data_IF_429009115728
#
_entry.id   IF_429009115728
#
_cell.length_a   1.000
_cell.length_b   1.000
_cell.length_c   1.000
_cell.angle_alpha   90.00
_cell.angle_beta   90.00
_cell.angle_gamma   90.00
#
_symmetry.space_group_name_H-M   'P 1'
#
loop_
_entity.id
_entity.type
_entity.pdbx_description
1 polymer ?
#
# COMPACT_ATOMS: atom_id res chain seq x y z
N UNK A 1 11.82 -19.07 -22.31
CA UNK A 1 11.72 -17.92 -22.68
C UNK A 1 11.79 -17.65 -24.28
N UNK A 2 10.99 -16.75 -24.20
CA UNK A 2 10.54 -16.91 -25.86
C UNK A 2 11.26 -14.90 -26.37
N UNK A 3 11.66 -14.90 -27.36
CA UNK A 3 12.39 -13.60 -27.86
C UNK A 3 10.79 -12.70 -28.54
N UNK A 4 10.77 -11.92 -28.46
CA UNK A 4 9.87 -11.10 -28.89
C UNK A 4 10.49 -9.60 -29.66
N UNK A 5 10.47 -8.91 -30.43
CA UNK A 5 10.63 -7.55 -31.27
C UNK A 5 9.95 -6.81 -31.72
N UNK A 6 8.47 -7.20 -32.04
CA UNK A 6 7.27 -6.63 -32.51
C UNK A 6 6.67 -5.98 -31.46
N UNK A 7 6.51 -5.00 -31.17
CA UNK A 7 5.08 -4.03 -30.60
C UNK A 7 3.89 -4.37 -30.69
N UNK A 8 3.40 -5.29 -31.68
CA UNK A 8 2.35 -5.74 -32.36
C UNK A 8 1.81 -7.22 -31.57
N UNK A 9 2.93 -7.56 -30.86
CA UNK A 9 3.01 -9.24 -29.71
C UNK A 9 1.69 -8.89 -28.71
N UNK A 10 0.70 -9.92 -28.76
CA UNK A 10 -0.26 -10.11 -27.95
C UNK A 10 -0.08 -9.64 -26.52
N UNK A 11 1.42 -10.14 -25.83
CA UNK A 11 2.15 -9.79 -24.17
C UNK A 11 2.71 -8.91 -24.19
N UNK A 12 3.09 -8.01 -25.36
CA UNK A 12 3.76 -6.42 -25.10
C UNK A 12 2.02 -5.68 -25.12
N UNK A 13 1.48 -5.83 -25.95
CA UNK A 13 0.42 -5.40 -26.17
C UNK A 13 -0.58 -5.22 -24.44
N UNK A 14 -0.59 -6.39 -24.31
CA UNK A 14 -1.53 -6.45 -22.68
C UNK A 14 -0.42 -6.10 -22.04
N UNK A 15 0.83 -5.94 -21.27
CA UNK A 15 1.41 -5.55 -20.57
C UNK A 15 1.70 -4.01 -20.70
N UNK A 16 1.76 -3.24 -21.93
CA UNK A 16 1.35 -1.86 -22.18
C UNK A 16 0.25 -1.09 -21.49
N UNK A 17 -1.00 -1.53 -21.84
CA UNK A 17 -2.32 -1.64 -21.64
C UNK A 17 -2.66 -1.48 -19.97
N UNK A 18 -1.88 -2.25 -19.67
CA UNK A 18 -1.55 -2.16 -17.59
C UNK A 18 -1.80 -0.31 -17.70
N UNK A 19 -1.01 0.28 -18.55
CA UNK A 19 -0.91 1.58 -17.97
C UNK A 19 -2.32 2.52 -17.37
N UNK A 20 -2.95 1.79 -18.24
CA UNK A 20 -4.33 2.45 -18.02
C UNK A 20 -5.60 1.09 -16.69
N UNK A 21 -5.67 2.39 -15.69
CA UNK A 21 -6.44 1.58 -14.57
C UNK A 21 -7.50 1.06 -14.85
N UNK A 22 -8.22 1.05 -16.13
CA UNK A 22 -9.41 -0.23 -16.02
C UNK A 22 -9.04 -1.03 -17.11
N UNK A 23 -8.09 -1.19 -17.67
CA UNK A 23 -7.04 -2.07 -17.92
C UNK A 23 -6.61 -3.30 -16.91
N UNK A 24 -6.03 -2.89 -16.12
CA UNK A 24 -5.46 -3.54 -14.97
C UNK A 24 -6.81 -3.64 -14.34
N UNK A 25 -7.76 -2.92 -13.57
CA UNK A 25 -9.21 -4.06 -13.52
C UNK A 25 -9.59 -4.86 -14.43
N UNK A 26 -9.47 -4.50 -15.12
CA UNK A 26 -10.32 -5.83 -16.48
C UNK A 26 -9.31 -6.79 -16.72
N UNK A 27 -7.87 -6.44 -16.49
CA UNK A 27 -6.86 -8.25 -16.69
C UNK A 27 -6.41 -8.67 -15.02
N UNK A 28 -7.05 -8.00 -14.32
CA UNK A 28 -6.45 -8.10 -12.62
C UNK A 28 -5.04 -8.41 -12.41
N UNK A 29 -4.57 -7.50 -13.29
CA UNK A 29 -3.08 -7.33 -13.14
C UNK A 29 -2.38 -5.96 -12.97
N UNK A 30 -1.23 -5.55 -12.89
CA UNK A 30 -0.61 -4.44 -12.92
C UNK A 30 1.03 -4.81 -13.12
N UNK A 31 1.71 -3.35 -13.88
CA UNK A 31 2.60 -3.94 -14.37
C UNK A 31 3.91 -2.60 -13.36
N UNK A 32 5.02 -4.11 -12.79
CA UNK A 32 6.08 -3.45 -12.24
C UNK A 32 7.37 -2.86 -13.34
N UNK A 33 7.90 -2.06 -13.28
CA UNK A 33 8.71 -1.16 -13.79
C UNK A 33 10.27 -1.57 -12.77
N UNK A 34 11.82 -1.91 -13.46
CA UNK A 34 12.40 -1.97 -13.08
C UNK A 34 13.24 -2.99 -11.27
N UNK A 35 14.41 -2.97 -11.70
CA UNK A 35 15.06 -3.75 -11.06
C UNK A 35 14.24 -4.36 -9.45
N UNK A 36 14.34 -3.00 -8.50
CA UNK A 36 13.54 -3.32 -7.08
C UNK A 36 12.49 -3.69 -7.11
N UNK A 37 11.46 -3.44 -7.88
CA UNK A 37 10.22 -3.85 -7.94
C UNK A 37 9.77 -4.98 -8.49
N UNK A 38 10.55 -5.64 -9.51
CA UNK A 38 10.36 -6.89 -9.82
C UNK A 38 11.20 -7.48 -8.11
N UNK A 39 12.26 -7.18 -7.95
CA UNK A 39 13.05 -8.20 -7.17
C UNK A 39 12.53 -8.07 -5.90
N UNK A 40 11.56 -6.93 -5.61
CA UNK A 40 10.64 -7.36 -4.17
C UNK A 40 9.37 -8.37 -4.42
N UNK A 41 8.84 -7.99 -5.83
CA UNK A 41 7.74 -9.05 -5.83
C UNK A 41 8.18 -10.40 -6.26
N UNK A 42 9.25 -10.88 -7.27
CA UNK A 42 10.15 -12.30 -7.02
C UNK A 42 9.97 -12.62 -5.76
N UNK A 43 10.71 -12.21 -4.36
CA UNK A 43 10.94 -12.10 -3.49
C UNK A 43 9.89 -12.58 -2.15
N UNK A 44 8.84 -12.06 -2.06
CA UNK A 44 7.81 -11.75 -1.34
C UNK A 44 6.44 -12.35 -1.82
N UNK A 45 6.62 -12.76 -3.37
CA UNK A 45 5.08 -13.38 -4.34
C UNK A 45 5.53 -13.47 -5.50
N UNK A 46 6.69 -14.70 -5.17
CA UNK A 46 6.70 -14.88 -6.99
C UNK A 46 5.53 -15.57 -7.96
N UNK A 47 4.68 -16.23 -7.46
CA UNK A 47 3.63 -17.07 -8.10
C UNK A 47 2.42 -16.01 -8.43
N UNK A 48 2.59 -14.72 -7.83
CA UNK A 48 1.44 -13.69 -8.54
C UNK A 48 2.45 -12.95 -9.67
N UNK A 49 4.22 -13.25 -9.99
CA UNK A 49 4.55 -12.52 -11.15
C UNK A 49 4.05 -13.68 -12.29
N UNK A 50 2.86 -13.51 -13.62
CA UNK A 50 2.70 -13.66 -14.72
C UNK A 50 3.58 -13.97 -16.38
N UNK A 51 4.67 -12.87 -16.41
CA UNK A 51 5.35 -12.42 -17.27
C UNK A 51 6.55 -11.36 -16.59
N UNK A 52 7.87 -11.86 -17.37
CA UNK A 52 8.92 -10.98 -17.02
C UNK A 52 9.02 -10.58 -18.64
N UNK A 53 9.39 -9.12 -18.52
CA UNK A 53 10.47 -8.88 -19.95
C UNK A 53 11.48 -8.17 -19.81
N UNK A 54 12.60 -8.49 -20.05
CA UNK A 54 13.76 -8.27 -20.15
C UNK A 54 14.46 -7.96 -21.37
N UNK A 55 15.25 -7.07 -21.24
CA UNK A 55 16.05 -6.34 -22.29
C UNK A 55 16.98 -7.31 -22.78
N UNK A 56 17.27 -7.79 -23.92
CA UNK A 56 18.36 -8.60 -24.69
C UNK A 56 19.54 -8.47 -24.31
N UNK A 57 20.21 -7.42 -24.25
CA UNK A 57 21.15 -6.85 -23.82
C UNK A 57 22.09 -6.98 -21.89
N UNK A 58 20.34 -7.21 -21.32
CA UNK A 58 20.85 -7.39 -19.97
C UNK A 58 20.35 -8.79 -19.12
N UNK A 59 20.25 -10.14 -20.07
CA UNK A 59 19.89 -10.74 -20.01
C UNK A 59 20.97 -11.61 -18.89
N UNK A 60 21.94 -11.22 -18.98
CA UNK A 60 23.20 -12.10 -17.97
C UNK A 60 23.12 -11.18 -16.69
N UNK A 61 22.82 -9.79 -16.80
CA UNK A 61 22.34 -9.06 -15.67
C UNK A 61 21.06 -10.41 -14.40
N UNK A 62 20.26 -9.85 -15.23
CA UNK A 62 18.75 -10.60 -14.89
C UNK A 62 18.66 -11.99 -14.60
N UNK A 63 19.83 -12.70 -14.98
CA UNK A 63 19.70 -14.17 -14.66
C UNK A 63 19.18 -14.64 -13.79
N UNK A 64 19.40 -14.02 -12.30
CA UNK A 64 18.83 -14.67 -11.06
C UNK A 64 17.66 -14.31 -11.20
N UNK A 65 17.35 -13.29 -11.01
CA UNK A 65 15.88 -12.51 -11.33
C UNK A 65 15.03 -13.64 -11.82
N UNK A 66 14.82 -14.23 -12.87
CA UNK A 66 14.84 -15.24 -14.00
C UNK A 66 14.24 -16.48 -13.34
N UNK A 67 15.33 -16.79 -13.01
CA UNK A 67 15.11 -17.90 -12.13
C UNK A 67 14.79 -18.17 -11.25
N UNK A 68 14.25 -17.12 -10.22
CA UNK A 68 13.17 -16.97 -8.92
C UNK A 68 11.68 -17.46 -9.78
N UNK A 69 11.31 -17.03 -10.82
CA UNK A 69 10.17 -17.12 -11.35
C UNK A 69 9.62 -17.99 -12.46
N UNK A 70 10.05 -19.55 -12.07
CA UNK A 70 10.03 -20.59 -13.16
C UNK A 70 8.77 -20.77 -14.03
N UNK A 71 7.59 -20.65 -13.22
CA UNK A 71 6.18 -20.17 -13.73
C UNK A 71 5.95 -19.13 -14.47
N UNK A 72 6.82 -17.97 -14.55
CA UNK A 72 6.37 -16.96 -15.62
C UNK A 72 6.62 -17.13 -16.65
N UNK A 73 6.08 -16.43 -17.86
CA UNK A 73 6.61 -16.35 -19.19
C UNK A 73 7.59 -15.59 -19.52
N UNK A 74 8.47 -15.76 -19.50
CA UNK A 74 9.95 -15.14 -20.27
C UNK A 74 10.26 -14.64 -21.16
N UNK A 75 9.93 -12.97 -21.88
CA UNK A 75 10.09 -12.46 -23.18
C UNK A 75 11.17 -11.81 -22.88
N UNK A 76 12.19 -12.27 -23.87
CA UNK A 76 13.95 -11.65 -24.37
C UNK A 76 13.10 -10.44 -25.35
N UNK A 77 13.34 -9.18 -25.05
CA UNK A 77 12.79 -8.06 -25.79
C UNK A 77 14.04 -7.19 -25.95
N UNK A 78 13.98 -6.22 -27.12
CA UNK A 78 14.76 -5.35 -27.33
C UNK A 78 14.43 -3.64 -26.74
N UNK A 79 15.58 -2.88 -26.50
CA UNK A 79 15.38 -1.72 -25.58
C UNK A 79 14.29 -0.81 -25.92
N UNK A 80 13.61 -1.40 -27.49
CA UNK A 80 12.89 -0.06 -27.71
C UNK A 80 11.27 -0.58 -27.39
N UNK A 81 11.71 -1.96 -27.39
CA UNK A 81 10.04 -2.71 -26.99
C UNK A 81 9.72 -2.63 -25.29
N UNK A 82 10.72 -2.93 -24.27
CA UNK A 82 10.81 -2.51 -23.06
C UNK A 82 10.30 -1.07 -22.88
N UNK A 83 11.34 -0.27 -23.71
CA UNK A 83 11.11 1.08 -22.89
C UNK A 83 9.10 1.68 -23.41
N UNK A 84 8.21 0.57 -24.59
CA UNK A 84 7.40 0.50 -25.12
C UNK A 84 6.31 0.16 -24.00
N UNK A 85 6.91 -0.82 -23.15
CA UNK A 85 5.93 -1.52 -21.81
C UNK A 85 6.47 -0.30 -20.62
N UNK A 86 7.52 0.03 -20.15
CA UNK A 86 7.73 0.66 -19.15
C UNK A 86 7.27 1.90 -19.18
N UNK A 87 6.93 2.19 -18.06
CA UNK A 87 6.48 3.53 -17.45
C UNK A 87 7.48 4.73 -16.83
N UNK A 88 8.24 4.66 -16.85
CA UNK A 88 9.62 5.53 -16.35
C UNK A 88 10.02 6.05 -17.80
N UNK A 89 10.66 7.26 -17.87
CA UNK A 89 11.56 7.91 -18.92
C UNK A 89 13.13 7.04 -19.23
N UNK A 90 13.57 6.16 -18.04
CA UNK A 90 14.90 5.25 -18.20
C UNK A 90 14.57 4.68 -17.97
N UNK A 91 14.31 2.99 -18.76
CA UNK A 91 14.09 1.93 -17.89
C UNK A 91 15.38 1.09 -17.70
N UNK A 92 15.37 0.32 -16.55
CA UNK A 92 16.47 -0.04 -16.05
C UNK A 92 16.56 -1.65 -16.88
N UNK A 93 15.71 -1.77 -17.60
CA UNK A 93 16.22 -3.36 -18.65
C UNK A 93 15.40 -4.06 -18.08
N UNK A 94 14.66 -4.57 -17.31
CA UNK A 94 13.23 -5.21 -17.01
C UNK A 94 12.07 -4.60 -15.97
N UNK A 95 10.94 -5.44 -16.42
CA UNK A 95 9.65 -5.20 -16.78
C UNK A 95 8.97 -6.54 -16.02
N UNK A 96 8.00 -6.24 -15.00
CA UNK A 96 7.37 -8.07 -14.79
C UNK A 96 5.51 -7.48 -14.64
N UNK A 97 4.54 -8.29 -15.32
CA UNK A 97 2.90 -8.45 -14.90
C UNK A 97 2.95 -9.35 -13.83
N UNK A 98 2.19 -8.75 -13.02
CA UNK A 98 1.63 -9.35 -12.05
C UNK A 98 0.28 -9.36 -11.93
N UNK A 99 -0.49 -10.34 -11.21
CA UNK A 99 -1.75 -10.72 -11.05
C UNK A 99 -1.95 -9.79 -9.59
N UNK A 100 -2.78 -9.23 -9.61
CA UNK A 100 -3.58 -8.71 -8.56
C UNK A 100 -3.50 -9.64 -7.19
N UNK A 101 -3.25 -9.08 -6.00
CA UNK A 101 -3.56 -9.97 -5.01
C UNK A 101 -5.11 -10.67 -4.58
N UNK A 102 -5.49 -11.58 -4.21
CA UNK A 102 -6.71 -11.78 -3.93
C UNK A 102 -7.19 -10.14 -2.77
N UNK A 103 -8.76 -9.77 -3.25
CA UNK A 103 -9.22 -9.02 -2.14
C UNK A 103 -9.69 -10.01 -1.01
N UNK A 104 -9.48 -9.29 0.06
CA UNK A 104 -9.49 -9.60 1.77
C UNK A 104 -10.76 -8.94 1.57
N UNK A 105 -11.67 -9.24 2.65
CA UNK A 105 -12.91 -8.43 4.14
C UNK A 105 -11.86 -7.69 4.69
N UNK A 106 -12.35 -6.01 4.89
CA UNK A 106 -11.58 -5.68 6.11
C UNK A 106 -11.02 -6.29 7.38
N UNK A 107 -12.21 -7.15 7.95
CA UNK A 107 -11.85 -7.90 8.94
C UNK A 107 -11.15 -9.03 9.10
N UNK A 108 -10.69 -9.50 7.87
CA UNK A 108 -10.08 -10.45 7.59
C UNK A 108 -8.67 -10.00 7.55
N UNK A 109 -8.06 -8.72 7.21
CA UNK A 109 -6.59 -8.54 7.60
C UNK A 109 -6.36 -7.93 8.57
N UNK A 110 -6.57 -8.44 9.98
CA UNK A 110 -5.83 -8.26 11.23
C UNK A 110 -6.31 -6.92 11.65
N UNK A 111 -5.44 -7.06 12.95
CA UNK A 111 -6.24 -6.02 14.23
C UNK A 111 -5.84 -4.38 14.10
N UNK A 112 -5.08 -4.19 13.24
CA UNK A 112 -4.22 -2.87 13.13
C UNK A 112 -4.17 -2.46 12.05
N UNK A 113 -5.48 -1.56 11.58
CA UNK A 113 -5.93 -1.49 10.19
C UNK A 113 -5.95 0.40 9.86
N UNK A 114 -5.89 0.53 8.71
CA UNK A 114 -5.73 2.00 7.97
C UNK A 114 -7.05 1.88 6.78
N UNK A 115 -8.31 2.92 7.03
CA UNK A 115 -9.06 3.43 6.19
C UNK A 115 -8.40 4.69 5.72
N UNK A 116 -8.58 4.62 4.17
CA UNK A 116 -8.26 6.16 3.17
C UNK A 116 -9.54 6.22 2.65
N UNK A 117 -10.09 7.67 3.13
CA UNK A 117 -11.54 8.04 2.58
C UNK A 117 -11.04 8.83 0.91
N UNK A 118 -11.37 8.59 0.06
CA UNK A 118 -11.17 9.61 -0.78
C UNK A 118 -9.34 10.03 -0.96
N UNK A 119 -8.69 9.84 -1.07
CA UNK A 119 -7.31 10.30 -0.85
C UNK A 119 -6.90 10.19 -2.17
N UNK A 120 -6.75 11.32 -3.00
CA UNK A 120 -6.43 11.19 -4.56
C UNK A 120 -5.04 11.45 -4.74
N UNK A 121 -4.42 11.39 -3.92
CA UNK A 121 -2.70 11.77 -4.58
C UNK A 121 -2.18 9.98 -4.31
N UNK A 122 -2.01 9.36 -5.51
CA UNK A 122 -0.98 8.08 -5.59
C UNK A 122 0.30 7.89 -4.65
N UNK A 123 1.10 9.36 -4.42
CA UNK A 123 2.34 9.73 -3.80
C UNK A 123 1.41 9.44 -2.15
N UNK A 124 0.84 9.94 -1.84
CA UNK A 124 0.14 9.66 -0.27
C UNK A 124 -0.25 8.27 -0.48
N UNK A 125 -0.88 7.49 -1.02
CA UNK A 125 -1.52 6.06 -0.94
C UNK A 125 -0.12 5.41 -0.30
N UNK A 126 0.48 5.48 -1.66
CA UNK A 126 1.43 4.64 -1.46
C UNK A 126 2.99 4.96 -1.09
N UNK A 127 2.83 6.23 0.23
CA UNK A 127 4.09 6.17 1.37
C UNK A 127 3.10 5.90 2.44
N UNK A 128 1.76 6.03 2.79
CA UNK A 128 0.65 5.87 3.55
C UNK A 128 1.29 4.13 3.57
N UNK A 129 1.30 3.30 2.27
CA UNK A 129 1.08 1.71 2.53
C UNK A 129 2.23 1.22 2.90
N UNK A 130 3.75 2.21 2.38
CA UNK A 130 4.99 1.98 3.01
C UNK A 130 5.33 1.91 4.58
N UNK A 131 4.50 3.33 5.02
CA UNK A 131 4.36 3.23 6.55
C UNK A 131 3.99 2.23 7.52
N UNK A 132 2.56 1.96 6.72
CA UNK A 132 2.17 1.17 7.58
C UNK A 132 2.39 -0.41 7.77
N UNK A 133 3.56 -0.99 6.28
CA UNK A 133 4.51 -2.06 6.32
C UNK A 133 5.21 -1.92 7.41
N UNK A 134 6.02 -0.77 7.62
CA UNK A 134 7.01 -0.24 8.48
C UNK A 134 6.66 -0.31 10.00
N UNK A 135 5.64 0.18 10.00
CA UNK A 135 4.84 0.19 11.78
C UNK A 135 3.89 -1.34 12.32
N UNK A 136 3.73 -1.91 11.29
CA UNK A 136 3.51 -3.53 11.51
C UNK A 136 2.05 -3.04 11.69
N UNK A 137 1.55 -2.29 10.68
CA UNK A 137 -0.05 -2.34 10.72
C UNK A 137 -0.79 -3.97 9.48
N UNK A 138 -1.28 -4.05 9.89
CA UNK A 138 -2.19 -5.60 9.36
C UNK A 138 -2.88 -4.78 7.85
N UNK A 139 -3.24 -4.01 7.26
CA UNK A 139 -4.06 -3.76 6.20
C UNK A 139 -4.49 -2.20 5.99
N UNK A 140 -4.78 -2.07 4.78
CA UNK A 140 -5.20 -0.88 4.18
C UNK A 140 -6.95 -0.72 3.48
N UNK A 141 -7.52 -0.32 3.96
CA UNK A 141 -8.68 -0.20 3.45
C UNK A 141 -9.09 1.15 2.33
N UNK A 142 -9.30 1.12 0.91
CA UNK A 142 -9.21 2.22 0.53
C UNK A 142 -10.94 2.64 -0.07
N UNK A 143 -11.42 3.50 -0.12
CA UNK A 143 -12.95 3.91 -0.54
C UNK A 143 -13.20 4.50 -2.13
N UNK A 144 -14.09 4.91 -2.63
CA UNK A 144 -14.15 5.31 -3.91
C UNK A 144 -13.38 6.45 -3.64
N UNK A 145 -12.40 7.00 -5.09
CA UNK A 145 -11.99 8.41 -5.13
C UNK A 145 -10.89 8.15 -4.94
N UNK A 146 -10.37 7.55 -4.03
CA UNK A 146 -8.86 6.94 -3.99
C UNK A 146 -7.78 6.73 -5.27
N UNK A 147 -6.67 6.98 -4.80
CA UNK A 147 -6.05 6.74 -5.76
C UNK A 147 -5.50 5.64 -6.08
N UNK A 148 -5.56 4.36 -7.30
CA UNK A 148 -5.51 3.07 -7.42
C UNK A 148 -3.62 3.01 -6.93
N UNK A 149 -3.53 1.82 -6.29
CA UNK A 149 -2.85 1.71 -4.92
C UNK A 149 -1.85 1.05 -6.15
N UNK A 150 -1.85 0.29 -7.06
CA UNK A 150 -1.34 -1.00 -8.27
C UNK A 150 -1.34 0.56 -9.48
N UNK A 151 -1.55 1.39 -9.10
CA UNK A 151 -0.95 2.68 -10.25
C UNK A 151 0.62 2.46 -10.55
N UNK A 152 1.35 3.33 -11.26
CA UNK A 152 2.79 3.48 -11.18
C UNK A 152 3.19 4.47 -10.90
N UNK A 153 2.39 5.35 -10.25
CA UNK A 153 2.91 6.47 -9.14
C UNK A 153 3.27 5.82 -7.38
N UNK A 154 1.90 5.46 -7.15
CA UNK A 154 1.77 4.94 -5.82
C UNK A 154 2.85 3.88 -5.86
N UNK A 155 2.67 2.69 -6.98
CA UNK A 155 3.63 1.33 -6.59
C UNK A 155 5.10 1.86 -6.30
N UNK A 156 5.63 2.81 -7.27
CA UNK A 156 7.14 3.76 -6.54
C UNK A 156 7.19 3.62 -5.32
N UNK A 157 5.76 4.99 -4.87
CA UNK A 157 6.05 5.13 -3.30
C UNK A 157 5.73 4.44 -2.34
N UNK A 158 5.38 2.78 -2.44
CA UNK A 158 5.29 1.68 -1.94
C UNK A 158 6.82 1.06 -1.30
N UNK A 159 7.37 1.20 -2.09
CA UNK A 159 9.08 0.46 -2.29
C UNK A 159 8.61 -0.48 -2.47
N UNK A 160 7.78 -1.36 -2.32
CA UNK A 160 7.58 -2.82 -2.39
C UNK A 160 6.67 -3.50 -1.33
N UNK A 161 6.10 -2.02 -0.64
CA UNK A 161 5.07 -2.63 0.61
C UNK A 161 3.92 -3.29 0.43
N UNK A 162 3.38 -2.93 -0.78
CA UNK A 162 1.93 -3.28 -1.45
C UNK A 162 2.12 -5.04 -1.61
N UNK A 163 3.18 -5.70 -1.41
CA UNK A 163 3.36 -6.93 -1.68
C UNK A 163 3.14 -7.62 -0.32
N UNK A 164 3.35 -6.85 0.43
CA UNK A 164 3.19 -7.55 2.23
C UNK A 164 1.73 -6.97 2.72
N UNK A 165 1.71 -5.86 2.40
CA UNK A 165 0.36 -5.23 2.85
C UNK A 165 -0.87 -5.60 2.20
N UNK A 166 -2.20 -6.08 2.93
CA UNK A 166 -3.22 -6.31 2.20
C UNK A 166 -3.47 -5.22 2.19
N UNK A 167 -4.81 -5.12 0.48
CA UNK A 167 -5.06 -3.83 0.14
C UNK A 167 -6.69 -4.41 -0.31
N UNK A 168 -7.85 -4.03 0.56
CA UNK A 168 -9.14 -4.16 -0.10
C UNK A 168 -10.00 -2.69 -0.09
N UNK A 169 -11.49 -2.96 -0.73
CA UNK A 169 -11.81 -1.51 -1.37
C UNK A 169 -13.41 -1.97 -0.94
N UNK A 170 -14.07 -0.96 -0.08
CA UNK A 170 -15.06 -0.68 0.29
C UNK A 170 -15.95 0.40 -0.61
N UNK A 171 -17.26 0.00 -0.20
CA UNK A 171 -18.17 1.14 -1.22
C UNK A 171 -18.41 2.21 -0.43
N UNK A 172 -18.58 1.85 0.90
CA UNK A 172 -19.30 3.36 2.40
C UNK A 172 -18.44 2.58 3.43
N UNK A 173 -17.67 4.08 3.26
CA UNK A 173 -16.95 4.28 4.41
C UNK A 173 -17.01 4.16 5.27
N UNK A 174 -18.67 4.56 6.14
CA UNK A 174 -19.45 4.50 7.44
C UNK A 174 -19.66 3.14 7.71
N UNK A 175 -20.48 2.19 6.47
CA UNK A 175 -20.91 1.30 6.79
C UNK A 175 -19.70 -0.10 7.36
N UNK A 176 -18.02 0.45 6.97
CA UNK A 176 -17.64 -0.66 6.75
C UNK A 176 -16.87 0.29 8.51
N UNK A 177 -16.91 1.05 9.03
CA UNK A 177 -16.71 1.56 10.30
C UNK A 177 -17.24 1.04 11.40
N UNK A 178 -18.69 0.95 11.15
CA UNK A 178 -19.65 0.55 11.83
C UNK A 178 -19.46 -0.89 11.98
N UNK A 179 -18.98 -1.56 10.83
CA UNK A 179 -18.58 -3.17 10.96
C UNK A 179 -17.54 -3.68 11.46
N UNK A 180 -16.33 -2.67 11.63
CA UNK A 180 -15.30 -2.85 12.34
C UNK A 180 -15.68 -2.45 13.76
N UNK A 181 -16.30 -1.57 13.85
CA UNK A 181 -16.96 -1.59 15.88
C UNK A 181 -17.75 -2.22 16.23
N UNK A 182 -18.48 -3.34 15.47
CA UNK A 182 -19.60 -3.89 16.25
C UNK A 182 -18.18 -5.38 16.23
N UNK A 183 -17.15 -5.54 15.83
CA UNK A 183 -16.18 -6.03 15.94
C UNK A 183 -14.81 -5.86 16.96
N UNK A 184 -15.33 -4.94 17.70
CA UNK A 184 -14.41 -4.61 18.75
C UNK A 184 -13.41 -3.45 18.54
N UNK A 185 -13.47 -2.77 17.01
CA UNK A 185 -12.54 -2.04 16.72
C UNK A 185 -12.54 -0.88 17.23
N UNK A 186 -11.79 -0.04 17.92
CA UNK A 186 -11.19 1.44 18.24
C UNK A 186 -11.17 2.13 16.94
N UNK A 187 -12.38 2.97 16.02
CA UNK A 187 -11.74 3.29 14.84
C UNK A 187 -11.69 4.79 15.25
N UNK A 188 -10.96 5.04 14.63
CA UNK A 188 -10.50 6.63 14.80
C UNK A 188 -10.04 7.89 14.08
N UNK A 189 -10.94 8.82 13.74
CA UNK A 189 -10.98 9.67 12.50
C UNK A 189 -9.74 10.79 13.21
N UNK A 190 -9.04 10.76 12.14
CA UNK A 190 -7.97 12.20 12.30
C UNK A 190 -8.75 13.08 11.44
N UNK A 191 -9.27 14.57 12.57
CA UNK A 191 -10.04 15.33 12.25
C UNK A 191 -9.56 16.66 13.06
N UNK A 192 -9.65 17.63 12.53
CA UNK A 192 -8.84 18.85 12.67
C UNK A 192 -9.95 19.33 14.66
N UNK A 193 -11.25 19.30 14.13
CA UNK A 193 -11.51 19.33 15.44
C UNK A 193 -12.31 18.85 16.58
N UNK A 194 -11.20 17.45 16.35
CA UNK A 194 -11.24 16.21 17.30
C UNK A 194 -10.36 16.58 18.65
N UNK A 195 -10.19 15.77 19.66
CA UNK A 195 -9.68 15.64 21.42
C UNK A 195 -7.91 15.41 20.52
N UNK A 196 -7.17 16.09 21.83
CA UNK A 196 -5.68 16.11 21.36
C UNK A 196 -5.26 14.72 21.69
N UNK A 197 -4.68 14.25 20.35
CA UNK A 197 -4.15 12.77 20.24
C UNK A 197 -3.39 11.82 21.22
N UNK A 198 -2.23 12.80 21.85
CA UNK A 198 -1.25 12.81 22.88
C UNK A 198 -1.82 12.42 23.95
N UNK A 199 -3.37 13.26 24.59
CA UNK A 199 -3.67 13.55 25.52
C UNK A 199 -4.34 12.18 25.74
N UNK A 200 -5.01 11.17 24.40
CA UNK A 200 -5.79 10.18 24.50
C UNK A 200 -5.74 8.81 25.92
N UNK A 201 -6.69 8.52 26.41
CA UNK A 201 -6.60 7.50 27.35
C UNK A 201 -5.88 5.91 26.51
N UNK A 202 -6.08 4.72 26.75
CA UNK A 202 -5.74 3.62 26.44
C UNK A 202 -6.61 3.67 25.46
N UNK A 203 -6.16 2.69 24.30
CA UNK A 203 -7.15 2.27 23.35
C UNK A 203 -7.03 0.65 23.49
N UNK A 204 -8.14 -0.03 22.80
CA UNK A 204 -7.91 -1.26 22.72
C UNK A 204 -6.55 -1.76 21.41
N UNK A 205 -6.23 -3.22 21.56
CA UNK A 205 -5.33 -3.59 20.63
C UNK A 205 -5.93 -3.58 18.94
N UNK A 206 -7.08 -3.75 18.48
CA UNK A 206 -7.88 -3.40 17.83
C UNK A 206 -8.59 -2.09 17.63
N UNK A 207 -7.42 -1.74 16.68
CA UNK A 207 -7.53 -0.20 15.97
C UNK A 207 -7.90 -0.52 14.35
N UNK A 208 -8.89 0.87 14.19
CA UNK A 208 -8.34 1.41 12.54
C UNK A 208 -8.26 3.02 13.09
N UNK A 209 -7.06 3.54 11.58
CA UNK A 209 -7.11 4.95 11.92
C UNK A 209 -7.53 5.36 10.84
N UNK A 210 -8.35 6.17 10.63
CA UNK A 210 -9.02 6.92 9.41
C UNK A 210 -8.38 7.90 8.83
N UNK A 211 -8.04 8.08 7.79
CA UNK A 211 -7.25 9.35 6.98
C UNK A 211 -8.31 10.06 6.19
N UNK A 212 -8.53 10.77 5.74
CA UNK A 212 -9.62 11.48 4.37
C UNK A 212 -8.57 12.25 3.80
N UNK A 213 -9.67 13.07 2.56
CA UNK A 213 -9.02 13.65 1.38
C UNK A 213 -8.25 14.68 1.94
N UNK A 214 -7.29 14.95 1.04
CA UNK A 214 -6.37 15.77 1.68
C UNK A 214 -6.50 17.59 1.36
N UNK A 215 -7.75 17.78 1.12
CA UNK A 215 -8.56 18.92 1.09
C UNK A 215 -9.44 19.32 1.88
N UNK A 216 -10.82 17.80 2.03
CA UNK A 216 -11.72 17.99 2.65
C UNK A 216 -11.71 17.31 3.56
N UNK A 217 -10.42 16.22 4.56
CA UNK A 217 -10.70 15.39 5.54
C UNK A 217 -12.07 14.48 5.36
N UNK A 218 -11.76 13.99 6.34
CA UNK A 218 -13.05 13.21 6.57
C UNK A 218 -14.26 13.82 6.28
N UNK A 219 -14.95 13.09 5.51
CA UNK A 219 -16.53 13.03 5.60
C UNK A 219 -16.56 13.09 7.24
N UNK A 220 -18.27 13.90 7.20
CA UNK A 220 -19.19 14.01 8.37
C UNK A 220 -19.41 12.87 9.01
N UNK A 221 -20.07 11.63 8.19
CA UNK A 221 -20.82 10.71 7.93
C UNK A 221 -20.07 9.77 8.30
N UNK A 222 -18.49 9.55 8.30
CA UNK A 222 -17.64 8.95 8.46
C UNK A 222 -17.12 9.20 9.88
N UNK A 223 -16.74 10.23 10.53
CA UNK A 223 -16.34 10.84 11.62
C UNK A 223 -17.29 10.86 12.69
N UNK A 224 -18.45 10.39 12.40
CA UNK A 224 -19.93 10.80 13.33
C UNK A 224 -19.92 8.90 13.69
N UNK A 225 -19.50 7.98 12.53
CA UNK A 225 -18.96 6.44 12.45
C UNK A 225 -18.48 6.41 13.13
N UNK A 226 -17.15 6.68 13.91
CA UNK A 226 -16.31 6.38 14.39
C UNK A 226 -16.32 6.38 16.25
N UNK A 227 -15.43 5.48 16.45
CA UNK A 227 -15.32 5.84 17.98
C UNK A 227 -14.68 7.11 19.04
N UNK A 228 -13.53 7.68 18.05
CA UNK A 228 -12.93 8.31 18.57
C UNK A 228 -12.31 9.35 17.13
N UNK A 229 -12.19 11.04 17.43
CA UNK A 229 -11.83 11.99 16.78
C UNK A 229 -10.42 12.14 17.62
N UNK A 230 -9.74 12.25 16.99
CA UNK A 230 -8.30 13.04 17.63
C UNK A 230 -8.06 13.65 16.52
N UNK A 231 -6.98 15.16 17.11
CA UNK A 231 -6.13 16.16 16.09
C UNK A 231 -5.07 15.94 16.75
N UNK A 232 -3.81 15.78 15.89
CA UNK A 232 -2.56 16.12 16.06
C UNK A 232 -2.08 17.85 16.24
N UNK A 233 -2.24 17.65 17.76
CA UNK A 233 -1.74 19.35 18.06
C UNK A 233 -0.93 20.11 17.02
N UNK A 234 -1.47 21.36 16.28
CA UNK A 234 0.00 22.48 15.73
C UNK A 234 0.23 23.05 16.48
N UNK A 235 1.70 23.53 16.58
CA UNK A 235 2.62 23.94 17.76
C UNK A 235 3.06 25.72 17.00
N UNK A 236 3.01 25.47 15.61
CA UNK A 236 3.53 25.92 14.66
C UNK A 236 2.42 26.87 14.05
N UNK A 237 2.65 27.80 12.58
CA UNK A 237 1.88 28.43 12.13
C UNK A 237 1.08 27.45 10.93
N UNK A 238 1.68 26.15 11.09
CA UNK A 238 0.64 25.42 9.89
C UNK A 238 -0.86 24.84 10.57
N UNK A 239 -1.79 25.33 9.39
CA UNK A 239 -3.06 24.91 10.08
C UNK A 239 -3.31 22.78 10.08
N UNK A 240 -2.29 22.22 9.33
CA UNK A 240 -2.31 20.82 8.94
C UNK A 240 -0.99 20.28 8.75
N UNK A 241 -1.03 18.77 8.72
CA UNK A 241 0.17 18.17 8.47
C UNK A 241 -0.42 17.37 7.01
N UNK A 242 0.37 16.60 5.76
CA UNK A 242 0.14 16.09 4.86
C UNK A 242 -0.30 14.90 5.38
N UNK A 243 -1.22 14.38 4.53
CA UNK A 243 -1.85 13.38 4.88
C UNK A 243 -1.66 11.81 5.38
N UNK A 244 -0.20 11.93 4.48
CA UNK A 244 0.40 10.83 4.99
C UNK A 244 1.14 10.86 5.98
N UNK A 245 1.93 11.81 6.23
CA UNK A 245 2.81 12.52 7.44
C UNK A 245 1.77 12.66 8.67
N UNK A 246 0.68 12.85 8.62
CA UNK A 246 -0.14 12.64 9.82
C UNK A 246 -0.50 11.29 9.64
N UNK A 247 -0.76 10.48 9.32
CA UNK A 247 -1.11 8.86 9.56
C UNK A 247 0.14 8.01 10.34
N UNK A 248 1.43 8.62 9.30
CA UNK A 248 2.66 8.36 9.91
C UNK A 248 3.00 9.02 11.47
N UNK A 249 2.54 9.37 11.75
CA UNK A 249 2.60 9.92 13.33
C UNK A 249 1.86 9.75 13.53
N UNK A 250 0.40 8.83 13.60
CA UNK A 250 -0.47 8.53 14.41
C UNK A 250 -0.13 6.89 14.46
N UNK A 251 0.27 6.24 13.71
CA UNK A 251 0.44 5.09 13.78
C UNK A 251 1.64 4.38 14.48
N UNK A 252 2.81 5.12 14.85
CA UNK A 252 4.11 4.91 15.20
C UNK A 252 3.67 5.33 16.36
N UNK A 253 2.69 6.46 17.03
CA UNK A 253 2.44 6.50 18.29
C UNK A 253 1.56 5.66 19.24
N UNK A 254 0.86 5.33 18.36
CA UNK A 254 -0.24 4.24 18.32
C UNK A 254 0.65 3.05 19.18
N UNK A 255 1.37 2.41 18.04
CA UNK A 255 2.58 1.26 18.37
C UNK A 255 3.04 1.59 19.41
N UNK A 256 4.19 2.73 19.80
CA UNK A 256 5.04 2.90 20.97
C UNK A 256 4.27 2.71 22.30
N UNK A 257 3.38 3.06 22.03
CA UNK A 257 2.39 3.15 23.57
C UNK A 257 1.82 1.48 23.75
N UNK A 258 1.41 0.72 22.48
CA UNK A 258 1.03 -0.15 23.14
C UNK A 258 2.04 -1.01 23.80
N UNK A 259 3.56 -1.13 22.86
CA UNK A 259 4.92 -2.20 23.72
C UNK A 259 5.24 -1.57 24.99
N UNK A 260 4.83 0.28 25.08
CA UNK A 260 5.56 0.33 26.22
C UNK A 260 4.54 -0.07 27.69
N UNK A 261 3.37 -1.18 27.53
CA UNK A 261 2.54 -1.64 28.54
C UNK A 261 2.82 -3.32 28.27
N UNK A 262 4.00 -3.78 27.46
CA UNK A 262 3.75 -5.32 27.74
C UNK A 262 5.33 -5.49 28.67
N UNK A 263 6.31 -4.50 28.98
CA UNK A 263 7.05 -4.76 29.52
C UNK A 263 7.03 -5.33 30.83
N UNK A 264 7.21 -6.38 31.41
CA UNK A 264 7.15 -7.12 32.88
C UNK A 264 8.03 -5.63 33.75
N UNK A 265 7.31 -5.88 34.63
CA UNK A 265 7.69 -4.70 35.95
C UNK A 265 9.25 -5.37 36.54
N UNK A 266 10.38 -4.56 36.51
CA UNK A 266 11.03 -5.24 36.55
C UNK A 266 11.10 -5.53 38.26
N UNK A 267 11.10 -6.64 38.25
CA UNK A 267 11.24 -7.17 39.77
C UNK A 267 12.37 -7.11 40.66
N UNK A 268 12.63 -6.55 41.62
CA UNK A 268 13.78 -6.34 42.49
C UNK A 268 14.86 -7.08 42.77
N UNK A 269 13.70 -8.38 43.08
CA UNK A 269 14.58 -9.32 43.82
C UNK A 269 15.90 -10.40 43.08
N UNK A 270 16.07 -10.14 42.15
CA UNK A 270 17.63 -10.72 41.19
C UNK A 270 18.77 -9.83 41.36
N UNK A 271 19.03 -9.12 42.67
CA UNK A 271 20.08 -8.73 42.69
C UNK A 271 21.24 -9.45 43.77
N UNK A 272 21.57 -10.40 43.81
CA UNK A 272 22.51 -11.34 44.77
C UNK A 272 23.77 -11.58 43.77
#
# INVERSE_FOLDING_TARGET
MKAVSSLKNPAVQAARALRDARERARQGAFLLDGEHMVSEALSVCPNLVSALFVDEARLEVYAGLIALAPQAECYAVPAHVLAAISQVKTPQGIAAVCAMPPALAPEAMGERLILLENMQDPGNVGTILRTLDAAGFDGCILTPGCADPFGPKALRATMGSVFRVPVCSVQDAAQAVRALNARGYATIAAALDGEDFYRRGPLPGRLCVLIGNEGAGLTRQVQDACTHRFRLPMRGGAESLNAAVAAAVMMYDLINRADTKEEPSDDPQHRI
#
